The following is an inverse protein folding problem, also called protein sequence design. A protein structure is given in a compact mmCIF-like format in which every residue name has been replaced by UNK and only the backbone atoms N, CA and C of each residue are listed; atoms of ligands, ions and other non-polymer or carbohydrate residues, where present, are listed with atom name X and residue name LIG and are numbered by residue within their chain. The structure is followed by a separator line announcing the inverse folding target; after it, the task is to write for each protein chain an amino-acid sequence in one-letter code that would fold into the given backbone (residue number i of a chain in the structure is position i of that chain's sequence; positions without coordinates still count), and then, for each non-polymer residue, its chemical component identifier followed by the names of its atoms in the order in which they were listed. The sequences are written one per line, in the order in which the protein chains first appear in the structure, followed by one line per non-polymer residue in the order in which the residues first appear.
data_IF_061461929571
#
_entry.id   IF_061461929571
#
_cell.length_a   1.000
_cell.length_b   1.000
_cell.length_c   1.000
_cell.angle_alpha   90.00
_cell.angle_beta   90.00
_cell.angle_gamma   90.00
#
_symmetry.space_group_name_H-M   'P 1'
#
loop_
_entity.id
_entity.type
_entity.pdbx_description
1 polymer ?
#
# COMPACT_ATOMS: atom_id res chain seq x y z
N UNK A 1 -16.26 12.18 0.70
CA UNK A 1 -17.13 11.35 -0.31
C UNK A 1 -16.58 9.69 -0.81
N UNK A 2 -17.19 8.90 -0.07
CA UNK A 2 -16.67 7.48 0.08
C UNK A 2 -16.78 7.21 -1.69
N UNK A 3 -16.22 5.60 -1.80
CA UNK A 3 -16.27 4.92 -3.03
C UNK A 3 -16.97 4.13 -2.44
N UNK A 4 -18.43 3.87 -2.41
CA UNK A 4 -19.35 3.18 -1.84
C UNK A 4 -20.00 2.59 -2.90
N UNK A 5 -19.83 3.05 -4.02
CA UNK A 5 -20.62 2.57 -5.52
C UNK A 5 -20.33 1.42 -6.37
N UNK A 6 -20.46 0.12 -6.14
CA UNK A 6 -20.12 -1.25 -6.72
C UNK A 6 -19.99 -0.89 -8.25
N UNK A 7 -21.35 -0.26 -8.61
CA UNK A 7 -21.35 0.21 -10.40
C UNK A 7 -19.96 0.99 -10.50
N UNK A 8 -20.11 1.78 -10.20
CA UNK A 8 -19.01 2.39 -10.65
C UNK A 8 -17.68 2.08 -10.22
N UNK A 9 -17.40 1.06 -9.14
CA UNK A 9 -16.24 0.90 -8.98
C UNK A 9 -15.73 -0.40 -10.13
N UNK A 10 -16.94 -1.05 -10.48
CA UNK A 10 -16.43 -1.68 -11.92
C UNK A 10 -16.37 -1.32 -12.70
N UNK A 11 -17.43 -0.20 -13.24
CA UNK A 11 -16.66 0.61 -14.59
C UNK A 11 -15.13 1.23 -14.49
N UNK A 12 -14.85 1.80 -13.40
CA UNK A 12 -13.44 1.94 -13.18
C UNK A 12 -12.17 1.27 -13.30
N UNK A 13 -12.35 0.44 -12.80
CA UNK A 13 -11.40 -0.71 -12.35
C UNK A 13 -11.57 -1.40 -14.01
N UNK A 14 -12.23 -1.66 -14.61
CA UNK A 14 -12.61 -2.28 -16.12
C UNK A 14 -11.41 -1.40 -17.06
N UNK A 15 -11.45 -0.11 -17.07
CA UNK A 15 -10.32 1.07 -17.79
C UNK A 15 -8.77 0.43 -17.06
N UNK A 16 -8.75 -0.34 -15.93
CA UNK A 16 -7.30 -0.85 -15.54
C UNK A 16 -7.08 -2.04 -16.34
N UNK A 17 -8.10 -3.11 -16.03
CA UNK A 17 -7.94 -4.13 -16.93
C UNK A 17 -8.04 -4.23 -18.23
N UNK A 18 -8.48 -3.41 -19.13
CA UNK A 18 -8.29 -2.90 -20.17
C UNK A 18 -7.01 -2.08 -20.95
N UNK A 19 -6.78 -1.27 -19.87
CA UNK A 19 -4.76 -1.28 -20.46
C UNK A 19 -3.77 -2.38 -19.93
N UNK A 20 -4.06 -3.44 -19.16
CA UNK A 20 -3.56 -4.74 -19.22
C UNK A 20 -3.00 -4.85 -17.78
N UNK A 21 -3.70 -4.17 -16.69
CA UNK A 21 -3.62 -4.16 -15.07
C UNK A 21 -4.40 -5.74 -15.08
N UNK A 22 -4.06 -6.37 -14.05
CA UNK A 22 -4.10 -7.95 -13.45
C UNK A 22 -4.52 -7.63 -12.28
N UNK A 23 -4.05 -7.08 -11.11
CA UNK A 23 -4.17 -7.57 -9.95
C UNK A 23 -4.44 -5.79 -9.14
N UNK A 24 -5.56 -5.99 -8.38
CA UNK A 24 -5.34 -4.68 -7.10
C UNK A 24 -5.44 -5.24 -5.66
N UNK A 25 -4.77 -4.30 -5.12
CA UNK A 25 -4.47 -4.64 -3.83
C UNK A 25 -5.06 -3.76 -3.16
N UNK A 26 -6.16 -3.57 -2.56
CA UNK A 26 -7.30 -3.37 -2.09
C UNK A 26 -7.21 -3.39 -0.42
N UNK A 27 -6.62 -2.43 0.33
CA UNK A 27 -6.38 -1.88 1.49
C UNK A 27 -6.76 -1.13 2.84
N UNK A 28 -8.17 -1.35 2.21
CA UNK A 28 -9.22 -0.34 3.41
C UNK A 28 -9.68 -1.86 4.68
N UNK A 29 -9.09 -1.57 5.35
CA UNK A 29 -9.09 -2.26 6.61
C UNK A 29 -10.78 -1.98 7.29
N UNK A 30 -11.01 -2.44 8.32
CA UNK A 30 -11.95 -2.46 9.23
C UNK A 30 -11.91 -0.93 9.71
N UNK A 31 -13.09 -0.27 9.88
CA UNK A 31 -13.10 0.97 10.69
C UNK A 31 -13.19 2.41 9.46
N UNK A 32 -12.55 1.77 8.40
CA UNK A 32 -12.65 2.77 7.03
C UNK A 32 -13.55 2.00 5.89
N UNK A 33 -14.00 0.90 6.00
CA UNK A 33 -15.31 0.74 4.98
C UNK A 33 -14.85 -0.42 3.79
N UNK A 34 -14.17 -1.93 4.38
CA UNK A 34 -14.14 -2.59 4.26
C UNK A 34 -14.99 -3.62 3.69
N UNK A 35 -15.12 -3.98 2.44
CA UNK A 35 -16.96 -4.40 1.64
C UNK A 35 -16.09 -5.67 1.11
N UNK A 36 -15.81 -7.46 2.34
CA UNK A 36 -15.79 -8.59 1.21
C UNK A 36 -16.58 -9.01 0.33
N UNK A 37 -17.67 -8.61 0.11
CA UNK A 37 -18.66 -8.87 -0.75
C UNK A 37 -18.84 -7.97 -2.38
N UNK A 38 -18.05 -7.14 -1.90
CA UNK A 38 -18.48 -6.05 -2.90
C UNK A 38 -17.27 -6.32 -3.66
N UNK A 39 -15.92 -6.47 -3.15
CA UNK A 39 -14.82 -6.83 -3.50
C UNK A 39 -14.59 -8.14 -4.66
N UNK A 40 -15.63 -9.39 -3.92
CA UNK A 40 -15.82 -10.57 -4.66
C UNK A 40 -16.69 -10.23 -6.09
N UNK A 41 -17.86 -9.09 -5.92
CA UNK A 41 -18.57 -8.68 -6.97
C UNK A 41 -17.57 -8.44 -8.10
N UNK A 42 -17.21 -7.24 -7.45
CA UNK A 42 -15.99 -6.35 -8.76
C UNK A 42 -15.08 -7.64 -9.62
N UNK A 43 -14.45 -8.29 -8.80
CA UNK A 43 -13.62 -9.16 -8.71
C UNK A 43 -14.28 -10.61 -10.17
N UNK A 44 -15.37 -10.85 -10.24
CA UNK A 44 -16.31 -11.44 -10.71
C UNK A 44 -16.43 -10.74 -12.14
N UNK A 45 -17.25 -9.60 -12.41
CA UNK A 45 -17.38 -8.99 -13.22
C UNK A 45 -16.25 -8.14 -13.95
N UNK A 46 -14.64 -8.04 -13.63
CA UNK A 46 -13.80 -7.84 -14.05
C UNK A 46 -12.22 -8.43 -14.36
N UNK A 47 -12.83 -10.03 -14.31
CA UNK A 47 -11.34 -10.71 -14.24
C UNK A 47 -10.55 -10.48 -13.85
N UNK A 48 -10.79 -9.44 -12.83
CA UNK A 48 -9.34 -8.95 -11.73
C UNK A 48 -9.13 -9.68 -10.92
N UNK A 49 -8.02 -9.85 -9.86
CA UNK A 49 -7.12 -10.32 -8.67
C UNK A 49 -7.55 -9.15 -8.05
N UNK A 50 -8.32 -9.22 -7.04
CA UNK A 50 -8.32 -8.14 -6.04
C UNK A 50 -8.20 -9.26 -4.55
N UNK A 51 -7.33 -8.47 -4.36
CA UNK A 51 -6.54 -9.30 -3.00
C UNK A 51 -6.86 -7.82 -1.68
N UNK A 52 -7.59 -8.51 -0.69
CA UNK A 52 -8.19 -7.99 0.11
C UNK A 52 -7.14 -7.14 1.38
N UNK A 53 -7.23 -6.38 1.92
CA UNK A 53 -6.35 -5.76 3.48
C UNK A 53 -7.57 -6.32 4.38
N UNK A 54 -6.47 -6.70 5.64
CA UNK A 54 -6.81 -6.77 7.04
C UNK A 54 -6.26 -5.56 7.50
N UNK A 55 -6.41 -5.73 9.25
CA UNK A 55 -5.62 -4.77 10.26
C UNK A 55 -6.59 -3.25 10.37
N UNK A 56 -6.00 -2.68 11.00
CA UNK A 56 -6.38 -1.32 11.28
C UNK A 56 -5.45 0.29 11.10
N UNK A 57 -6.58 0.85 10.56
CA UNK A 57 -6.31 2.37 10.16
C UNK A 57 -5.83 3.41 11.28
N UNK A 58 -5.85 4.07 11.16
CA UNK A 58 -5.29 5.62 12.43
C UNK A 58 -6.43 4.98 13.32
N UNK A 59 -5.66 6.01 14.33
CA UNK A 59 -6.70 5.23 15.73
C UNK A 59 -7.98 6.18 15.91
N UNK A 60 -8.58 7.05 15.21
CA UNK A 60 -9.55 7.71 14.70
C UNK A 60 -10.30 7.26 14.50
N UNK A 61 -9.92 6.31 13.53
CA UNK A 61 -10.70 4.82 12.91
C UNK A 61 -11.17 3.78 13.56
N UNK A 62 -9.96 3.16 14.36
CA UNK A 62 -9.83 2.09 14.89
C UNK A 62 -11.68 1.87 15.85
N UNK A 63 -12.20 0.81 15.38
CA UNK A 63 -13.35 -0.12 16.31
C UNK A 63 -13.30 -0.19 17.65
N UNK A 64 -14.44 0.34 18.73
CA UNK A 64 -13.97 0.61 19.93
C UNK A 64 -13.42 -0.65 20.27
N UNK A 65 -13.60 -1.34 20.09
CA UNK A 65 -12.94 -2.37 20.68
C UNK A 65 -11.86 -2.70 20.69
N UNK A 66 -10.87 -1.92 19.89
CA UNK A 66 -9.31 -2.15 19.77
C UNK A 66 -8.27 -1.33 20.71
N UNK A 67 -9.13 -0.78 21.47
CA UNK A 67 -8.78 -0.03 22.73
C UNK A 67 -8.60 -0.37 23.74
N UNK A 68 -9.14 -2.05 23.89
CA UNK A 68 -8.81 -2.73 25.53
C UNK A 68 -8.58 -4.23 24.58
N UNK A 69 -7.92 -4.27 23.21
CA UNK A 69 -7.41 -5.41 22.72
C UNK A 69 -5.70 -5.07 23.01
N UNK A 70 -4.85 -6.29 23.17
CA UNK A 70 -3.76 -6.36 23.38
C UNK A 70 -3.29 -6.32 22.28
N UNK A 71 -1.95 -6.24 21.84
CA UNK A 71 -1.22 -6.43 20.37
C UNK A 71 -1.12 -8.29 19.96
N UNK A 72 -1.15 -9.02 21.19
CA UNK A 72 -1.31 -10.30 20.92
C UNK A 72 -2.83 -10.52 20.08
N UNK A 73 -3.96 -9.88 20.98
CA UNK A 73 -5.05 -10.35 20.47
C UNK A 73 -5.49 -9.51 19.12
N UNK A 74 -4.89 -8.64 19.11
CA UNK A 74 -5.09 -8.20 17.39
C UNK A 74 -4.33 -8.62 16.47
N UNK A 75 -2.84 -9.23 16.97
CA UNK A 75 -2.34 -10.67 15.70
C UNK A 75 -3.35 -11.74 15.44
N UNK A 76 -4.00 -12.20 16.26
CA UNK A 76 -4.76 -13.44 16.61
C UNK A 76 -5.92 -12.55 15.67
N UNK A 77 -6.53 -11.27 15.49
CA UNK A 77 -7.67 -11.34 14.90
C UNK A 77 -7.59 -10.83 13.27
N UNK A 78 -5.88 -10.43 13.10
CA UNK A 78 -5.29 -10.53 11.93
C UNK A 78 -5.41 -11.90 11.07
N UNK A 79 -4.73 -12.60 12.58
CA UNK A 79 -4.34 -14.21 11.49
C UNK A 79 -5.71 -15.04 11.16
N UNK A 80 -6.68 -14.65 11.63
CA UNK A 80 -7.82 -15.37 11.13
C UNK A 80 -8.55 -14.42 10.51
N UNK A 81 -8.04 -13.23 10.17
CA UNK A 81 -8.73 -12.78 8.89
C UNK A 81 -8.07 -13.12 7.25
N UNK A 82 -7.11 -14.08 7.59
CA UNK A 82 -6.07 -14.32 6.57
C UNK A 82 -6.10 -16.14 6.55
N UNK A 83 -6.96 -16.29 7.37
CA UNK A 83 -7.06 -18.05 7.44
C UNK A 83 -8.33 -18.61 7.34
N UNK A 84 -8.88 -17.45 8.37
CA UNK A 84 -10.45 -18.02 7.73
C UNK A 84 -11.46 -17.25 6.72
N UNK A 85 -11.09 -15.62 7.17
CA UNK A 85 -11.28 -14.99 6.58
C UNK A 85 -12.55 -14.15 7.14
N UNK A 86 -13.24 -13.15 6.16
CA UNK A 86 -14.32 -12.29 6.42
C UNK A 86 -15.56 -12.46 5.75
N UNK A 87 -16.56 -12.90 6.32
CA UNK A 87 -18.04 -13.35 5.65
C UNK A 87 -17.70 -14.07 4.75
N UNK A 88 -16.56 -14.87 4.80
CA UNK A 88 -15.97 -16.08 3.62
C UNK A 88 -15.07 -15.86 2.54
N UNK A 89 -14.54 -14.24 2.61
CA UNK A 89 -13.37 -13.86 2.22
C UNK A 89 -12.08 -13.46 2.93
N UNK A 90 -11.20 -14.53 2.51
CA UNK A 90 -9.59 -14.25 3.38
C UNK A 90 -8.74 -13.19 2.79
N UNK A 91 -8.56 -12.44 3.73
CA UNK A 91 -7.61 -11.39 3.34
C UNK A 91 -6.17 -11.55 2.75
N UNK A 92 -5.09 -11.22 1.83
CA UNK A 92 -3.91 -11.59 1.57
C UNK A 92 -2.90 -10.90 1.46
N UNK A 93 -2.89 -9.46 2.41
CA UNK A 93 -2.67 -8.45 3.00
C UNK A 93 -2.33 -7.95 3.95
N UNK A 94 -1.54 -7.45 4.94
CA UNK A 94 -1.65 -7.24 6.42
C UNK A 94 -1.75 -5.57 6.11
N UNK A 95 -2.50 -4.45 6.14
CA UNK A 95 -3.10 -3.69 6.05
C UNK A 95 -4.28 -2.62 5.02
N UNK A 96 -4.39 -1.55 5.04
CA UNK A 96 -3.06 -0.62 5.36
C UNK A 96 -3.08 -0.52 6.93
N UNK A 97 -2.04 -0.59 7.71
CA UNK A 97 -1.92 -0.46 8.71
C UNK A 97 -1.25 1.04 9.19
N UNK A 98 -2.43 2.03 9.90
CA UNK A 98 -2.57 3.61 10.00
C UNK A 98 -1.04 4.19 11.15
N UNK A 99 0.03 4.96 10.25
CA UNK A 99 0.96 5.55 11.31
C UNK A 99 0.24 7.38 11.26
N UNK A 100 0.02 8.22 12.34
CA UNK A 100 -0.41 9.11 11.86
C UNK A 100 1.03 9.57 12.48
N UNK A 101 1.00 11.31 11.91
CA UNK A 101 1.63 12.43 12.54
C UNK A 101 2.18 12.45 14.33
N UNK A 102 1.50 11.97 14.82
CA UNK A 102 1.51 11.83 16.20
C UNK A 102 1.95 10.13 16.64
N UNK A 103 2.05 9.16 15.56
CA UNK A 103 2.52 8.14 15.72
C UNK A 103 2.01 7.57 17.88
N UNK A 104 0.57 7.47 18.04
CA UNK A 104 0.15 7.38 18.91
C UNK A 104 0.53 5.89 19.87
N UNK A 105 -0.02 5.50 21.17
CA UNK A 105 0.21 4.45 21.76
C UNK A 105 -0.58 3.56 21.06
N UNK A 106 -1.73 3.50 20.71
CA UNK A 106 -2.71 3.04 19.86
C UNK A 106 -2.27 2.66 18.65
N UNK A 107 -1.76 3.35 17.65
CA UNK A 107 -1.07 3.06 16.31
C UNK A 107 0.37 2.39 16.57
N UNK A 108 1.13 2.28 17.64
CA UNK A 108 2.24 1.70 17.61
C UNK A 108 1.74 -0.01 18.39
N UNK A 109 0.77 -0.09 19.35
CA UNK A 109 0.05 -1.18 19.86
C UNK A 109 -0.26 -1.96 18.65
N UNK A 110 -1.20 -1.32 17.42
CA UNK A 110 -1.40 -1.86 16.31
C UNK A 110 -0.46 -2.49 15.17
N UNK A 111 0.51 -1.62 14.96
CA UNK A 111 1.64 -1.68 14.19
C UNK A 111 2.32 -3.41 15.08
N UNK A 112 2.32 -2.96 15.84
CA UNK A 112 3.38 -4.42 16.84
C UNK A 112 2.37 -5.92 16.86
N UNK A 113 0.68 -5.90 16.85
CA UNK A 113 0.15 -6.46 16.59
C UNK A 113 -0.09 -7.08 15.37
N UNK A 114 -0.03 -6.17 14.07
CA UNK A 114 0.44 -6.58 12.81
C UNK A 114 1.66 -7.25 12.65
N UNK A 115 2.75 -6.74 13.23
CA UNK A 115 3.59 -7.38 12.38
C UNK A 115 4.29 -8.64 13.19
N UNK A 116 3.23 -8.92 14.67
CA UNK A 116 3.45 -10.35 14.95
C UNK A 116 2.22 -10.93 14.26
N UNK A 117 1.59 -11.10 13.51
CA UNK A 117 0.77 -11.71 12.71
C UNK A 117 1.71 -11.75 11.52
N UNK A 118 2.40 -10.61 10.61
CA UNK A 118 3.58 -11.04 10.16
C UNK A 118 4.19 -12.14 10.00
N UNK A 119 4.60 -12.21 11.42
CA UNK A 119 5.79 -12.94 11.32
C UNK A 119 5.46 -14.29 11.52
N UNK A 120 4.13 -14.36 12.02
CA UNK A 120 3.14 -15.72 12.04
C UNK A 120 3.02 -16.43 10.56
N UNK A 121 2.95 -15.47 9.91
CA UNK A 121 1.53 -16.07 8.70
C UNK A 121 2.56 -15.66 7.57
N UNK A 122 3.81 -14.84 7.61
CA UNK A 122 4.61 -14.52 6.60
C UNK A 122 4.00 -13.06 5.34
N UNK A 123 3.08 -13.12 5.37
CA UNK A 123 1.86 -12.33 4.61
C UNK A 123 2.89 -11.23 4.75
N UNK A 124 2.72 -10.49 3.41
CA UNK A 124 3.19 -8.82 3.29
C UNK A 124 2.26 -8.12 4.43
N UNK A 125 3.23 -7.28 4.86
CA UNK A 125 2.66 -5.85 5.74
C UNK A 125 2.21 -4.82 5.01
N UNK A 126 1.94 -3.74 4.66
CA UNK A 126 1.34 -2.64 4.35
C UNK A 126 1.46 -1.39 5.45
N UNK A 127 2.07 -0.80 5.67
CA UNK A 127 2.46 0.66 6.50
C UNK A 127 2.38 1.91 5.76
N UNK A 128 0.60 2.66 6.19
CA UNK A 128 0.47 3.76 6.20
C UNK A 128 1.53 4.83 7.12
N UNK A 129 2.44 5.81 6.67
CA UNK A 129 3.19 6.80 6.83
C UNK A 129 2.64 8.03 6.66
N UNK A 130 3.04 9.17 7.46
CA UNK A 130 2.30 10.21 7.06
C UNK A 130 3.38 10.47 6.22
N UNK A 131 3.45 10.62 4.92
CA UNK A 131 4.31 11.40 3.83
C UNK A 131 5.23 11.84 4.18
N UNK A 132 4.94 13.45 4.80
CA UNK A 132 6.34 14.43 5.60
C UNK A 132 6.72 14.41 6.74
N UNK A 133 6.58 13.12 7.25
CA UNK A 133 7.44 13.28 8.57
C UNK A 133 8.10 11.61 8.68
N UNK A 134 9.47 11.42 8.78
CA UNK A 134 10.41 10.34 8.89
C UNK A 134 10.37 9.16 9.73
N UNK A 135 9.01 8.92 9.55
CA UNK A 135 8.94 7.69 10.78
C UNK A 135 9.36 5.98 10.19
N UNK A 136 9.62 6.18 8.89
CA UNK A 136 9.92 4.36 8.22
C UNK A 136 11.07 3.68 9.19
N UNK A 137 11.89 4.88 9.58
CA UNK A 137 12.99 3.82 10.73
C UNK A 137 12.57 3.46 11.74
N UNK A 138 11.56 3.73 12.41
CA UNK A 138 10.73 3.60 13.89
C UNK A 138 9.44 2.74 13.37
N UNK A 139 9.01 2.73 11.90
CA UNK A 139 8.56 1.58 11.76
C UNK A 139 9.10 0.11 11.87
N UNK A 140 9.96 0.73 11.04
CA UNK A 140 11.05 -0.73 11.01
C UNK A 140 11.79 -1.70 11.88
N UNK A 141 12.05 -0.38 13.29
CA UNK A 141 12.28 -0.98 13.98
C UNK A 141 11.12 -1.91 14.94
N UNK A 142 9.81 -1.15 15.33
CA UNK A 142 8.99 -1.45 15.69
C UNK A 142 8.10 -3.04 15.53
N UNK A 143 8.70 -3.25 13.71
CA UNK A 143 8.63 -4.47 13.11
C UNK A 143 9.78 -5.68 13.23
N UNK A 144 10.82 -5.58 13.43
CA UNK A 144 11.72 -6.13 14.16
C UNK A 144 11.80 -6.19 15.01
N UNK A 145 11.42 -5.42 16.20
CA UNK A 145 11.03 -5.98 17.53
C UNK A 145 10.29 -6.96 17.53
N UNK A 146 8.93 -7.07 17.31
CA UNK A 146 8.35 -8.26 17.11
C UNK A 146 8.29 -9.43 15.90
N UNK A 147 9.44 -9.66 15.72
CA UNK A 147 10.28 -10.98 15.05
C UNK A 147 9.34 -10.50 13.60
N UNK A 148 9.10 -9.24 13.05
CA UNK A 148 8.51 -9.13 11.63
C UNK A 148 9.43 -9.10 10.44
N UNK A 149 8.98 -9.41 9.24
CA UNK A 149 9.74 -9.72 8.12
C UNK A 149 9.77 -8.16 7.62
N UNK A 150 11.26 -7.76 7.63
CA UNK A 150 11.34 -6.77 6.94
C UNK A 150 11.44 -6.62 5.68
N UNK A 151 11.64 -7.37 4.95
CA UNK A 151 11.50 -7.80 3.33
C UNK A 151 10.32 -8.16 2.78
N UNK A 152 9.10 -7.96 3.66
CA UNK A 152 7.74 -8.62 3.45
C UNK A 152 7.21 -7.04 4.04
N UNK A 153 8.21 -6.22 4.31
CA UNK A 153 7.28 -4.85 4.65
C UNK A 153 6.85 -3.79 3.46
N UNK A 154 6.08 -3.14 2.93
CA UNK A 154 5.88 -1.90 2.46
C UNK A 154 5.84 -0.79 3.16
N UNK A 155 6.37 0.35 3.08
CA UNK A 155 6.36 1.77 3.46
C UNK A 155 5.44 2.48 2.48
N UNK A 156 4.11 2.88 2.79
CA UNK A 156 3.65 3.49 1.75
C UNK A 156 3.96 5.18 1.67
N UNK A 157 3.24 5.76 0.78
CA UNK A 157 3.39 7.33 0.99
C UNK A 157 5.09 7.85 1.07
N UNK A 158 5.57 7.37 0.74
CA UNK A 158 7.24 7.73 0.26
C UNK A 158 7.36 8.60 -0.53
N UNK A 159 6.25 9.20 -1.71
CA UNK A 159 6.85 10.17 -2.80
C UNK A 159 7.03 11.37 -2.10
N UNK A 160 6.60 11.97 -0.94
CA UNK A 160 6.84 13.35 0.03
C UNK A 160 8.34 13.43 0.48
N UNK A 161 8.58 11.84 0.66
CA UNK A 161 10.28 11.97 0.93
C UNK A 161 11.34 11.90 -0.27
N UNK A 162 10.74 11.63 -1.82
CA UNK A 162 11.80 11.82 -2.90
C UNK A 162 12.91 12.45 -2.98
N UNK A 163 12.75 13.62 -2.46
CA UNK A 163 14.02 14.17 -2.36
C UNK A 163 15.10 13.62 -1.30
N UNK A 164 15.07 13.42 -0.25
CA UNK A 164 15.33 12.66 1.07
C UNK A 164 16.00 11.50 0.67
N UNK A 165 17.15 11.51 -0.56
CA UNK A 165 17.56 10.64 -0.96
C UNK A 165 18.50 9.23 0.04
N UNK A 166 19.10 9.61 0.93
CA UNK A 166 20.07 9.01 2.18
C UNK A 166 18.81 8.03 2.86
N UNK A 167 17.59 9.14 3.20
CA UNK A 167 16.26 8.34 3.91
C UNK A 167 16.08 6.77 3.00
N UNK A 168 15.62 7.62 2.00
CA UNK A 168 14.96 6.13 1.46
C UNK A 168 15.94 5.11 0.98
N UNK A 169 17.61 5.47 0.82
CA UNK A 169 18.16 4.18 0.27
C UNK A 169 18.48 3.30 1.76
N UNK A 170 18.21 4.39 2.65
CA UNK A 170 18.80 3.55 4.36
C UNK A 170 17.23 2.56 4.61
N UNK A 171 16.10 2.54 4.09
CA UNK A 171 15.07 2.03 4.24
C UNK A 171 15.17 0.50 3.49
N UNK A 172 15.53 0.82 2.19
CA UNK A 172 15.84 0.34 0.98
C UNK A 172 16.67 -1.07 1.83
N UNK A 173 17.67 -0.12 2.08
CA UNK A 173 19.03 -1.26 2.49
C UNK A 173 18.56 -2.07 3.82
N UNK A 174 17.31 -1.94 4.72
CA UNK A 174 16.91 -2.59 5.60
C UNK A 174 16.28 -3.61 5.22
N UNK A 175 15.90 -3.54 3.94
CA UNK A 175 14.87 -4.49 2.78
C UNK A 175 13.37 -4.31 2.91
N UNK A 176 12.89 -3.60 3.33
CA UNK A 176 11.50 -2.99 2.84
C UNK A 176 11.52 -2.18 1.70
N UNK A 177 10.11 -2.43 1.32
CA UNK A 177 10.03 -1.76 0.06
C UNK A 177 9.29 -0.66 -0.04
N UNK A 178 9.95 0.56 -0.57
CA UNK A 178 9.58 1.77 -0.80
C UNK A 178 8.08 2.02 -1.79
N UNK A 179 6.91 2.38 -1.01
CA UNK A 179 5.57 2.51 -1.80
C UNK A 179 5.75 4.12 -2.39
N UNK A 180 5.88 4.09 -4.21
CA UNK A 180 5.40 5.36 -4.62
C UNK A 180 3.72 5.26 -4.61
N UNK A 181 3.19 5.45 -3.93
CA UNK A 181 2.06 5.22 -4.07
C UNK A 181 1.10 6.37 -4.25
N UNK A 182 1.38 7.48 -3.86
CA UNK A 182 0.51 8.51 -4.36
C UNK A 182 0.60 9.38 -5.72
N UNK A 183 1.36 8.28 -6.72
CA UNK A 183 0.97 9.02 -8.31
C UNK A 183 0.05 9.40 -8.98
N UNK A 184 -0.22 11.13 -9.72
CA UNK A 184 -1.30 11.15 -9.94
C UNK A 184 -2.31 12.39 -8.62
N UNK A 185 -1.29 12.42 -7.57
CA UNK A 185 -1.87 12.86 -6.71
C UNK A 185 -1.36 14.59 -6.17
N UNK A 186 -1.39 15.30 -7.21
CA UNK A 186 -0.44 16.97 -7.30
C UNK A 186 -1.20 17.49 -6.37
N UNK A 187 -1.23 17.40 -4.75
CA UNK A 187 -3.11 18.06 -4.05
C UNK A 187 -1.71 18.41 -2.98
N UNK A 188 -2.15 19.37 -2.32
CA UNK A 188 -2.26 20.35 -1.12
C UNK A 188 -2.89 19.60 -0.45
N UNK A 189 -1.95 18.94 1.24
CA UNK A 189 -2.68 18.61 2.56
C UNK A 189 -2.44 19.60 3.18
N UNK A 190 -3.54 19.62 3.56
CA UNK A 190 -3.99 20.75 4.84
C UNK A 190 -3.30 20.68 6.16
N UNK A 191 -1.77 21.10 6.64
CA UNK A 191 -1.47 21.09 7.58
C UNK A 191 -0.09 19.74 7.52
N UNK A 192 0.26 19.38 6.47
CA UNK A 192 0.78 18.36 5.77
C UNK A 192 2.22 18.92 5.06
N UNK A 193 1.62 18.98 3.82
CA UNK A 193 2.35 19.87 2.88
C UNK A 193 1.82 19.34 0.94
N UNK A 194 2.67 19.79 0.47
CA UNK A 194 2.35 19.90 -0.97
C UNK A 194 3.29 18.26 -1.23
N UNK A 195 2.27 17.43 -1.87
CA UNK A 195 2.55 16.35 -2.88
C UNK A 195 3.33 16.48 -3.62
N UNK A 196 4.22 15.72 -4.66
CA UNK A 196 5.14 15.99 -4.96
C UNK A 196 4.39 15.32 -6.43
N UNK A 197 4.59 16.28 -7.96
CA UNK A 197 3.71 16.24 -8.96
C UNK A 197 4.64 14.61 -9.63
N UNK A 198 3.81 13.92 -10.34
CA UNK A 198 4.39 13.24 -11.32
C UNK A 198 6.38 13.22 -11.95
N UNK A 199 6.00 14.58 -12.11
CA UNK A 199 7.37 14.75 -12.63
C UNK A 199 8.53 14.39 -12.06
N UNK A 200 8.06 14.83 -10.83
CA UNK A 200 9.03 15.10 -9.25
C UNK A 200 9.52 13.41 -8.99
N UNK A 201 8.24 12.76 -9.06
CA UNK A 201 8.00 11.05 -8.28
C UNK A 201 8.74 10.12 -10.26
N UNK A 202 8.56 10.77 -10.73
CA UNK A 202 9.24 9.96 -11.59
C UNK A 202 10.80 9.95 -11.67
N UNK A 203 11.12 11.17 -11.29
CA UNK A 203 12.62 11.75 -11.44
C UNK A 203 13.69 10.87 -9.84
N UNK A 204 12.89 10.54 -9.09
CA UNK A 204 12.68 9.96 -7.97
C UNK A 204 13.20 8.36 -7.96
N UNK A 205 12.14 8.09 -8.34
CA UNK A 205 11.99 6.69 -9.16
C UNK A 205 13.17 6.40 -10.25
N UNK A 206 13.02 6.41 -10.79
CA UNK A 206 14.57 6.94 -11.60
C UNK A 206 15.94 6.44 -11.35
N UNK A 207 15.91 7.62 -10.51
CA UNK A 207 16.97 7.95 -9.96
C UNK A 207 17.28 6.26 -8.93
N UNK A 208 16.48 5.97 -8.04
CA UNK A 208 16.26 4.87 -7.00
C UNK A 208 16.67 3.99 -7.75
N UNK A 209 15.83 3.90 -9.38
CA UNK A 209 16.36 2.37 -10.27
C UNK A 209 17.77 1.82 -10.88
N UNK A 210 18.57 3.89 -11.13
CA UNK A 210 19.98 3.88 -11.57
C UNK A 210 20.83 3.93 -10.53
N UNK A 211 20.10 4.07 -8.88
CA UNK A 211 21.25 3.56 -8.07
C UNK A 211 21.03 1.98 -7.61
N UNK A 212 20.67 1.48 -8.27
CA UNK A 212 20.53 -0.39 -7.95
C UNK A 212 19.25 -1.01 -7.37
N UNK A 213 18.29 -0.06 -6.95
CA UNK A 213 17.61 -0.34 -5.94
C UNK A 213 16.02 -0.23 -6.53
N UNK A 214 15.91 -0.44 -7.87
CA UNK A 214 14.76 -0.19 -8.50
C UNK A 214 13.83 -1.62 -7.89
N UNK A 215 14.83 -2.72 -7.28
CA UNK A 215 14.19 -3.96 -7.01
C UNK A 215 13.78 -3.96 -5.53
N UNK A 216 13.32 -2.90 -5.21
CA UNK A 216 12.70 -2.40 -3.50
C UNK A 216 11.61 -1.15 -4.07
N UNK A 217 11.23 -0.83 -4.98
CA UNK A 217 10.19 0.53 -5.51
C UNK A 217 8.92 -0.35 -5.93
N UNK A 218 7.90 -0.09 -4.84
CA UNK A 218 6.35 -0.71 -5.62
C UNK A 218 5.71 0.65 -6.06
N UNK A 219 5.03 0.85 -7.39
CA UNK A 219 4.09 1.88 -7.80
C UNK A 219 2.33 1.69 -7.67
N UNK A 220 1.91 2.86 -7.51
CA UNK A 220 0.48 3.12 -6.98
C UNK A 220 -0.34 4.27 -6.84
N UNK A 221 -1.20 4.84 -7.14
CA UNK A 221 -2.22 5.96 -7.18
C UNK A 221 -2.99 6.07 -6.36
N UNK A 222 -3.69 5.18 -5.20
CA UNK A 222 -4.14 5.45 -3.79
C UNK A 222 -4.99 6.00 -4.77
N UNK A 223 -6.25 5.28 -5.19
CA UNK A 223 -7.53 5.91 -5.21
C UNK A 223 -8.53 5.93 -4.27
N UNK A 224 -8.81 6.53 -3.44
CA UNK A 224 -9.38 6.89 -2.69
C UNK A 224 -10.80 7.76 -2.05
N UNK A 225 -10.68 8.51 -3.45
CA UNK A 225 -11.49 9.83 -3.24
C UNK A 225 -12.26 9.54 -4.58
N UNK A 226 -14.18 9.64 -4.57
CA UNK A 226 -14.72 9.95 -6.07
C UNK A 226 -13.88 10.87 -6.93
N UNK A 227 -13.59 12.04 -6.63
CA UNK A 227 -12.62 12.83 -7.24
C UNK A 227 -11.44 12.40 -8.04
N UNK A 228 -11.37 11.32 -7.77
CA UNK A 228 -9.86 10.69 -8.68
C UNK A 228 -10.24 9.51 -9.45
N UNK A 229 -11.77 9.37 -9.63
CA UNK A 229 -12.34 8.51 -10.67
C UNK A 229 -12.30 9.12 -11.75
N UNK A 230 -12.06 8.37 -13.32
CA UNK A 230 -12.55 9.22 -14.45
C UNK A 230 -13.32 9.69 -14.89
N UNK A 231 -14.72 9.11 -14.12
CA UNK A 231 -15.97 9.34 -14.09
C UNK A 231 -16.30 10.70 -13.30
N UNK A 232 -15.69 11.20 -12.69
CA UNK A 232 -15.12 12.80 -11.84
C UNK A 232 -14.55 13.77 -12.18
N UNK A 233 -13.69 13.33 -13.06
CA UNK A 233 -12.56 13.98 -13.54
C UNK A 233 -11.49 13.94 -13.31
N UNK A 234 -11.10 12.74 -12.28
CA UNK A 234 -9.65 12.40 -12.17
C UNK A 234 -9.04 11.36 -12.80
N UNK A 235 -7.94 10.77 -12.17
CA UNK A 235 -6.88 9.70 -13.19
C UNK A 235 -7.08 8.29 -13.12
N UNK A 236 -7.81 8.06 -12.30
CA UNK A 236 -8.32 6.58 -12.07
C UNK A 236 -7.54 5.74 -12.13
N UNK A 237 -8.07 4.50 -12.44
CA UNK A 237 -7.11 3.11 -11.38
C UNK A 237 -5.83 3.05 -12.85
N UNK A 238 -5.79 3.25 -13.65
CA UNK A 238 -4.99 3.00 -14.70
C UNK A 238 -4.19 4.21 -14.82
N UNK A 239 -3.94 5.39 -13.93
CA UNK A 239 -2.97 6.37 -13.82
C UNK A 239 -1.57 5.91 -14.48
N UNK A 240 -0.84 5.10 -13.48
CA UNK A 240 -0.22 4.28 -13.64
C UNK A 240 0.34 3.59 -14.79
N UNK A 241 -0.34 3.11 -15.38
CA UNK A 241 0.25 2.63 -16.97
C UNK A 241 0.20 3.30 -18.02
N UNK A 242 -0.86 4.42 -17.84
CA UNK A 242 -1.07 5.19 -18.90
C UNK A 242 -0.47 6.51 -18.93
N UNK A 243 0.06 7.37 -17.23
CA UNK A 243 0.66 8.31 -17.55
C UNK A 243 1.85 7.91 -16.89
N UNK A 244 2.22 7.76 -15.91
CA UNK A 244 3.45 7.60 -14.72
C UNK A 244 4.08 6.69 -15.75
N UNK A 245 3.95 5.10 -16.53
CA UNK A 245 4.89 4.58 -17.10
C UNK A 245 5.85 5.38 -18.41
N UNK A 246 5.00 6.21 -19.14
CA UNK A 246 5.29 6.47 -20.39
C UNK A 246 6.15 8.13 -19.68
N UNK A 247 5.81 8.58 -18.47
CA UNK A 247 7.16 9.67 -17.94
C UNK A 247 8.37 8.90 -16.98
N UNK A 248 7.94 7.66 -17.00
CA UNK A 248 9.58 6.90 -16.58
C UNK A 248 10.33 6.65 -17.53
N UNK A 249 9.99 6.49 -18.62
CA UNK A 249 10.47 6.04 -19.94
C UNK A 249 11.40 7.63 -20.47
N UNK A 250 10.82 8.50 -20.03
CA UNK A 250 11.17 10.12 -20.90
C UNK A 250 12.31 9.89 -19.73
N UNK A 251 12.40 9.84 -18.47
CA UNK A 251 13.42 9.92 -17.52
C UNK A 251 14.45 8.54 -17.57
N UNK A 252 14.28 7.57 -18.71
CA UNK A 252 15.29 6.66 -19.28
C UNK A 252 15.29 5.59 -18.90
N UNK A 253 14.12 4.84 -17.86
CA UNK A 253 13.77 3.77 -17.72
C UNK A 253 13.29 3.24 -19.22
N UNK A 254 13.69 1.55 -19.04
CA UNK A 254 13.68 0.40 -20.11
C UNK A 254 12.16 -0.02 -19.83
N UNK A 255 11.75 -0.82 -20.63
CA UNK A 255 10.88 -1.38 -20.40
C UNK A 255 10.39 -2.54 -19.66
N UNK A 256 12.31 -3.33 -19.75
CA UNK A 256 12.57 -4.28 -18.43
C UNK A 256 12.59 -3.71 -17.25
N UNK A 257 13.01 -2.19 -16.61
CA UNK A 257 12.61 -1.34 -15.98
C UNK A 257 11.54 -1.50 -15.03
N UNK A 258 10.45 -0.80 -15.97
CA UNK A 258 8.95 -0.86 -15.67
C UNK A 258 8.43 -2.44 -15.18
N UNK A 259 8.81 -2.96 -15.95
CA UNK A 259 8.23 -4.41 -16.08
C UNK A 259 8.15 -5.04 -14.15
N UNK A 260 10.24 -4.67 -13.76
CA UNK A 260 10.30 -4.80 -12.08
C UNK A 260 9.35 -4.04 -11.78
N UNK A 261 9.34 -3.11 -11.67
CA UNK A 261 8.44 -2.27 -10.83
C UNK A 261 6.93 -2.46 -10.91
N UNK A 262 6.44 -3.13 -11.75
CA UNK A 262 4.98 -3.08 -11.65
C UNK A 262 4.45 -4.52 -11.83
N UNK A 263 5.35 -5.64 -11.93
CA UNK A 263 4.87 -7.09 -12.00
C UNK A 263 5.92 -8.17 -11.01
N UNK A 264 7.56 -7.97 -11.18
CA UNK A 264 8.29 -8.59 -10.54
C UNK A 264 8.51 -8.40 -8.97
N UNK A 265 8.51 -6.66 -8.21
CA UNK A 265 8.74 -6.64 -7.39
C UNK A 265 7.33 -6.92 -6.67
N UNK A 266 5.81 -6.72 -6.59
CA UNK A 266 4.82 -7.00 -6.21
C UNK A 266 4.62 -8.76 -5.82
N UNK A 267 5.39 -9.14 -7.58
CA UNK A 267 5.47 -10.96 -7.20
C UNK A 267 6.08 -11.21 -6.36
N UNK A 268 7.49 -10.64 -5.62
CA UNK A 268 8.85 -10.78 -4.82
C UNK A 268 8.45 -10.87 -4.02
N UNK A 269 7.74 -9.79 -3.43
CA UNK A 269 6.93 -9.32 -2.29
C UNK A 269 5.83 -10.49 -2.33
N UNK A 270 5.11 -10.93 -2.45
CA UNK A 270 4.02 -12.16 -1.83
C UNK A 270 4.67 -13.29 -2.20
N UNK A 271 6.11 -14.02 -3.54
CA UNK A 271 6.48 -15.07 -2.85
C UNK A 271 7.12 -15.42 -1.34
N UNK A 272 7.84 -13.74 -1.08
CA UNK A 272 9.01 -13.71 0.12
C UNK A 272 8.00 -14.58 1.13
N UNK A 273 6.53 -13.94 1.35
CA UNK A 273 5.89 -14.72 2.24
C UNK A 273 5.41 -15.99 1.90
N UNK A 274 5.38 -16.59 0.71
CA UNK A 274 5.11 -18.04 0.90
C UNK A 274 6.16 -18.91 1.42
N UNK A 275 7.72 -18.15 1.50
CA UNK A 275 9.11 -18.98 1.91
C UNK A 275 9.08 -18.94 3.13
N UNK A 276 8.50 -18.60 4.41
CA UNK A 276 8.72 -18.30 5.34
C UNK A 276 8.26 -19.40 5.81
N UNK A 277 7.31 -20.56 5.47
CA UNK A 277 6.38 -21.66 6.28
C UNK A 277 7.06 -22.31 5.09
#
# INVERSE_FOLDING_TARGET
MSLDDTGTAIEEVRRFAGRGGRTVLEVTPEGIGRAPAELVAIARATGLNIVMGCGFYLEKTHPARVRSMTAADIADEIERDLTEGVDGVRAGVIGEIGVSPDFTAEEEKVLRGAARAQARTGVPLSVHLPGWVRYGHRVLDVVAEEGGLLTGTVLSHLNPSGADRDYQVSLALRGAYLGYDMCGMDYLYPGEGQSPCDEENAAAVAWLVRAGLGHKVLLSQDVFLKTMLVRYGGTGYAHILTHFVPRLHRHGLTAGDTTRLLADNPRELFLAAARGH
#
